data_IF_437213648344
#
_entry.id   IF_437213648344
#
_cell.length_a   1.000
_cell.length_b   1.000
_cell.length_c   1.000
_cell.angle_alpha   90.00
_cell.angle_beta   90.00
_cell.angle_gamma   90.00
#
_symmetry.space_group_name_H-M   'P 1'
#
loop_
_entity.id
_entity.type
_entity.pdbx_description
1 polymer ?
#
# COMPACT_ATOMS: atom_id res chain seq x y z
N UNK A 1 8.02 100.19 -46.34
CA UNK A 1 7.57 99.39 -44.90
C UNK A 1 6.83 98.63 -45.13
N UNK A 2 5.48 98.65 -45.56
CA UNK A 2 4.64 97.35 -46.11
C UNK A 2 5.17 96.24 -46.52
N UNK A 3 5.94 95.91 -47.27
CA UNK A 3 6.40 94.76 -48.07
C UNK A 3 7.46 93.77 -47.16
N UNK A 4 8.34 95.35 -46.53
CA UNK A 4 9.44 94.33 -45.53
C UNK A 4 8.52 93.83 -43.82
N UNK A 5 7.43 94.61 -43.55
CA UNK A 5 6.57 94.25 -42.82
C UNK A 5 6.27 92.68 -42.98
N UNK A 6 5.68 92.52 -44.35
CA UNK A 6 5.15 91.00 -44.54
C UNK A 6 6.12 89.89 -44.93
N UNK A 7 7.29 90.66 -45.38
CA UNK A 7 8.27 89.40 -45.52
C UNK A 7 8.78 89.07 -44.16
N UNK A 8 8.75 90.08 -43.17
CA UNK A 8 9.40 89.68 -42.15
C UNK A 8 8.33 88.77 -41.54
N UNK A 9 7.18 88.86 -41.21
CA UNK A 9 5.89 87.92 -40.94
C UNK A 9 6.33 86.91 -41.25
N UNK A 10 6.14 86.64 -42.65
CA UNK A 10 6.05 85.40 -43.47
C UNK A 10 7.78 84.16 -42.78
N UNK A 11 8.64 84.79 -42.98
CA UNK A 11 9.75 84.52 -42.52
C UNK A 11 9.57 84.16 -41.22
N UNK A 12 9.16 85.13 -39.98
CA UNK A 12 9.23 84.32 -38.99
C UNK A 12 7.69 83.01 -38.62
N UNK A 13 7.06 83.12 -39.31
CA UNK A 13 6.02 81.64 -39.57
C UNK A 13 6.13 80.57 -39.84
N UNK A 14 7.32 81.08 -40.83
CA UNK A 14 8.22 79.39 -41.13
C UNK A 14 9.27 78.91 -40.38
N UNK A 15 9.86 80.31 -39.67
CA UNK A 15 10.67 79.44 -38.80
C UNK A 15 9.57 78.90 -37.29
N UNK A 16 8.98 79.31 -36.81
CA UNK A 16 8.31 79.01 -36.20
C UNK A 16 7.58 77.75 -36.62
N UNK A 17 6.75 77.47 -37.56
CA UNK A 17 6.44 76.37 -38.00
C UNK A 17 7.42 74.98 -38.23
N UNK A 18 8.68 75.68 -38.79
CA UNK A 18 9.70 74.76 -38.83
C UNK A 18 9.97 73.89 -37.49
N UNK A 19 10.36 75.21 -36.63
CA UNK A 19 10.95 73.96 -35.11
C UNK A 19 10.17 73.73 -34.50
N UNK A 20 8.80 73.80 -34.74
CA UNK A 20 7.39 73.23 -33.91
C UNK A 20 7.46 71.40 -34.30
N UNK A 21 7.35 71.61 -36.24
CA UNK A 21 7.23 70.68 -36.51
C UNK A 21 9.00 69.52 -36.21
N UNK A 22 9.52 70.70 -36.26
CA UNK A 22 11.19 69.57 -35.98
C UNK A 22 10.88 69.30 -34.43
N UNK A 23 10.45 70.04 -33.52
CA UNK A 23 10.53 69.53 -32.18
C UNK A 23 9.44 68.27 -31.86
N UNK A 24 8.49 68.83 -32.64
CA UNK A 24 7.68 67.60 -32.06
C UNK A 24 7.50 65.87 -32.98
N UNK A 25 7.69 65.95 -33.93
CA UNK A 25 8.74 64.77 -34.65
C UNK A 25 9.96 64.19 -34.18
N UNK A 26 10.81 64.97 -33.48
CA UNK A 26 11.66 64.29 -32.93
C UNK A 26 11.47 63.81 -31.18
N UNK A 27 10.37 64.94 -30.73
CA UNK A 27 10.36 64.06 -29.16
C UNK A 27 9.38 62.99 -29.18
N UNK A 28 8.17 62.93 -30.42
CA UNK A 28 7.13 61.91 -30.97
C UNK A 28 8.06 60.71 -30.66
N UNK A 29 8.78 60.52 -31.78
CA UNK A 29 9.95 59.65 -32.16
C UNK A 29 10.88 59.11 -31.29
N UNK A 30 11.45 59.96 -30.59
CA UNK A 30 12.24 59.25 -29.37
C UNK A 30 11.58 58.67 -28.50
N UNK A 31 10.02 59.37 -28.09
CA UNK A 31 10.06 59.10 -26.73
C UNK A 31 9.33 57.27 -27.28
N UNK A 32 8.40 57.45 -28.50
CA UNK A 32 7.69 56.18 -28.79
C UNK A 32 8.96 54.85 -28.85
N UNK A 33 10.14 55.05 -29.72
CA UNK A 33 10.95 53.92 -29.76
C UNK A 33 11.65 53.84 -28.49
N UNK A 34 11.59 54.96 -27.89
CA UNK A 34 12.33 54.65 -26.52
C UNK A 34 11.56 53.75 -25.16
N UNK A 35 10.44 53.98 -25.17
CA UNK A 35 9.10 53.49 -24.45
C UNK A 35 9.09 52.20 -25.27
N UNK A 36 8.76 52.17 -26.48
CA UNK A 36 8.41 50.68 -27.34
C UNK A 36 9.57 49.76 -26.62
N UNK A 37 10.92 50.25 -27.42
CA UNK A 37 12.33 49.37 -26.75
C UNK A 37 12.59 48.92 -25.24
N UNK A 38 11.90 50.15 -24.01
CA UNK A 38 11.94 49.72 -22.93
C UNK A 38 11.40 48.64 -22.51
N UNK A 39 10.43 48.57 -23.06
CA UNK A 39 9.09 47.82 -22.58
C UNK A 39 9.11 46.36 -23.32
N UNK A 40 9.12 46.28 -24.38
CA UNK A 40 9.43 45.29 -25.23
C UNK A 40 10.75 44.77 -24.26
N UNK A 41 11.94 44.87 -23.78
CA UNK A 41 13.30 44.32 -23.45
C UNK A 41 12.85 43.85 -22.01
N UNK A 42 12.00 44.86 -21.24
CA UNK A 42 11.48 44.45 -20.09
C UNK A 42 10.55 43.57 -20.01
N UNK A 43 9.49 43.57 -20.67
CA UNK A 43 8.41 42.50 -20.95
C UNK A 43 9.06 41.15 -21.47
N UNK A 44 9.99 40.79 -21.94
CA UNK A 44 10.45 39.86 -22.51
C UNK A 44 11.53 39.15 -21.41
N UNK A 45 12.66 39.98 -20.84
CA UNK A 45 13.22 39.61 -19.65
C UNK A 45 12.21 39.04 -18.54
N UNK A 46 11.62 40.35 -18.17
CA UNK A 46 10.49 39.27 -17.27
C UNK A 46 9.40 38.47 -17.38
N UNK A 47 9.58 38.03 -18.44
CA UNK A 47 8.32 36.70 -18.78
C UNK A 47 9.44 35.69 -18.71
N UNK A 48 10.69 35.92 -19.42
CA UNK A 48 11.50 35.00 -19.64
C UNK A 48 12.03 34.14 -18.04
N UNK A 49 12.46 34.95 -17.52
CA UNK A 49 12.69 34.80 -16.11
C UNK A 49 11.57 34.23 -14.93
N UNK A 50 10.65 35.38 -14.99
CA UNK A 50 9.29 33.87 -14.30
C UNK A 50 9.02 32.58 -15.08
N UNK A 51 9.16 32.70 -16.11
CA UNK A 51 8.86 31.44 -16.74
C UNK A 51 9.64 30.48 -16.52
N UNK A 52 11.16 30.69 -16.60
CA UNK A 52 12.11 29.75 -15.96
C UNK A 52 12.23 29.31 -14.74
N UNK A 53 12.06 30.58 -13.79
CA UNK A 53 11.63 30.49 -12.27
C UNK A 53 10.67 29.42 -11.96
N UNK A 54 9.22 29.47 -12.81
CA UNK A 54 8.49 28.34 -12.68
C UNK A 54 8.52 26.94 -13.32
N UNK A 55 9.61 26.75 -14.68
CA UNK A 55 9.64 25.75 -14.83
C UNK A 55 10.41 25.04 -14.06
N UNK A 56 11.45 25.74 -13.37
CA UNK A 56 12.39 24.89 -12.48
C UNK A 56 11.31 24.57 -11.03
N UNK A 57 10.66 25.41 -10.48
CA UNK A 57 9.80 25.11 -9.29
C UNK A 57 8.75 23.66 -9.60
N UNK A 58 7.95 24.04 -10.86
CA UNK A 58 7.53 22.52 -11.28
C UNK A 58 8.49 21.25 -11.18
N UNK A 59 9.56 21.40 -12.08
CA UNK A 59 10.76 20.34 -12.19
C UNK A 59 11.32 19.46 -10.53
N UNK A 60 11.32 20.80 -9.71
CA UNK A 60 11.82 20.31 -8.04
C UNK A 60 10.43 19.84 -8.09
N UNK A 61 8.85 19.93 -8.37
CA UNK A 61 7.93 18.98 -7.29
C UNK A 61 7.85 17.83 -7.69
N UNK A 62 7.94 17.91 -9.17
CA UNK A 62 7.94 16.52 -10.23
C UNK A 62 9.22 15.42 -9.55
N UNK A 63 9.94 15.98 -9.15
CA UNK A 63 11.24 14.87 -8.42
C UNK A 63 10.84 15.06 -7.00
N UNK A 64 10.19 15.67 -6.47
CA UNK A 64 9.90 15.29 -4.83
C UNK A 64 8.86 14.59 -5.16
N UNK A 65 7.39 14.55 -6.24
CA UNK A 65 6.48 13.64 -5.94
C UNK A 65 7.11 12.41 -7.24
N UNK A 66 7.94 11.94 -6.99
CA UNK A 66 8.99 10.54 -8.00
C UNK A 66 9.30 9.71 -6.73
N UNK A 67 10.65 10.85 -6.13
CA UNK A 67 11.05 10.45 -4.79
C UNK A 67 9.95 10.00 -3.69
N UNK A 68 8.85 10.61 -3.54
CA UNK A 68 7.53 9.79 -2.80
C UNK A 68 6.93 8.89 -3.23
N UNK A 69 6.75 8.63 -4.15
CA UNK A 69 5.77 7.42 -4.80
C UNK A 69 7.03 6.19 -5.39
N UNK A 70 8.14 6.62 -5.02
CA UNK A 70 9.35 5.05 -4.98
C UNK A 70 9.60 4.68 -3.48
N UNK A 71 9.48 5.60 -2.68
CA UNK A 71 9.67 5.00 -1.49
C UNK A 71 8.30 4.70 -1.27
N UNK A 72 6.97 5.04 -1.09
CA UNK A 72 6.18 3.89 -1.28
C UNK A 72 5.68 3.07 -1.56
N UNK A 73 6.13 2.78 -2.76
CA UNK A 73 6.30 1.63 -3.63
C UNK A 73 7.10 0.71 -2.89
N UNK A 74 8.46 0.90 -2.85
CA UNK A 74 9.46 0.03 -1.54
C UNK A 74 8.64 -0.04 -0.38
N UNK A 75 7.61 0.82 0.80
CA UNK A 75 7.17 0.06 1.46
C UNK A 75 6.33 -0.76 1.37
N UNK A 76 5.41 -1.00 0.28
CA UNK A 76 4.33 -1.47 -0.31
C UNK A 76 5.07 -3.01 -0.26
N UNK A 77 5.96 -3.11 -1.38
CA UNK A 77 6.54 -4.14 -1.92
C UNK A 77 7.03 -4.99 -0.68
N UNK A 78 8.01 -4.46 0.33
CA UNK A 78 8.28 -4.71 1.40
C UNK A 78 7.32 -4.96 2.71
N UNK A 79 5.98 -4.52 2.23
CA UNK A 79 4.99 -5.41 3.72
C UNK A 79 4.24 -6.69 2.75
N UNK A 80 4.09 -6.07 1.36
CA UNK A 80 3.49 -7.12 0.82
C UNK A 80 4.51 -8.51 0.76
N UNK A 81 5.88 -8.73 0.67
CA UNK A 81 6.65 -9.83 0.73
C UNK A 81 6.47 -10.44 2.41
N UNK A 82 6.94 -9.48 3.12
CA UNK A 82 6.87 -9.63 4.70
C UNK A 82 5.41 -10.87 5.00
N UNK A 83 3.83 -9.76 4.40
CA UNK A 83 2.74 -10.42 4.86
C UNK A 83 2.88 -12.19 3.71
N UNK A 84 2.88 -12.19 2.86
CA UNK A 84 3.27 -13.35 1.87
C UNK A 84 4.37 -14.25 2.51
N UNK A 85 5.55 -13.86 2.85
CA UNK A 85 6.06 -15.10 3.30
C UNK A 85 5.52 -15.41 4.98
N UNK A 86 5.09 -14.77 5.91
CA UNK A 86 4.42 -14.94 6.86
C UNK A 86 3.49 -15.90 7.15
N UNK A 87 2.52 -15.39 5.65
CA UNK A 87 1.03 -15.99 5.70
C UNK A 87 1.56 -17.81 5.00
N UNK A 88 2.59 -17.64 3.78
CA UNK A 88 3.06 -19.03 3.47
C UNK A 88 3.52 -19.75 4.49
N UNK A 89 4.53 -19.24 4.94
CA UNK A 89 5.65 -20.21 6.46
C UNK A 89 4.22 -20.90 7.49
N UNK A 90 3.28 -19.69 7.83
CA UNK A 90 2.20 -20.46 9.03
C UNK A 90 1.19 -20.75 8.57
N UNK A 91 0.27 -21.04 7.28
CA UNK A 91 -0.54 -21.98 6.66
C UNK A 91 -0.19 -22.76 5.72
N UNK A 92 0.59 -22.73 5.03
CA UNK A 92 1.33 -23.90 4.12
C UNK A 92 2.40 -24.74 4.76
N UNK A 93 3.74 -23.84 4.73
CA UNK A 93 4.47 -24.90 5.50
C UNK A 93 4.32 -25.27 7.04
N UNK A 94 4.18 -24.65 8.20
CA UNK A 94 3.70 -25.39 9.47
C UNK A 94 2.91 -26.62 9.30
N UNK A 95 1.62 -26.20 8.68
CA UNK A 95 0.77 -27.76 8.67
C UNK A 95 1.37 -28.80 8.05
N UNK A 96 1.86 -28.48 6.99
CA UNK A 96 2.77 -29.71 6.02
C UNK A 96 3.69 -30.47 6.77
N UNK A 97 4.59 -29.53 7.80
CA UNK A 97 5.85 -30.40 8.30
C UNK A 97 4.74 -30.70 9.29
N UNK A 98 3.73 -30.44 10.20
CA UNK A 98 3.18 -31.10 11.40
C UNK A 98 2.62 -32.58 10.70
N UNK A 99 1.57 -32.34 9.22
CA UNK A 99 1.08 -33.59 8.95
C UNK A 99 2.18 -34.67 8.53
N UNK A 100 3.37 -34.15 7.80
CA UNK A 100 4.76 -35.17 7.53
C UNK A 100 5.14 -35.88 8.98
N UNK A 101 5.49 -34.82 9.94
CA UNK A 101 6.36 -35.61 10.81
C UNK A 101 5.60 -36.34 11.78
N UNK A 102 3.72 -36.44 11.91
CA UNK A 102 3.13 -37.43 12.74
C UNK A 102 2.69 -38.53 11.55
N UNK A 103 2.82 -38.30 10.28
CA UNK A 103 2.38 -39.10 9.59
C UNK A 103 3.79 -40.23 9.25
N UNK A 104 4.96 -39.80 9.23
CA UNK A 104 5.65 -40.51 9.94
C UNK A 104 6.31 -41.79 10.63
N UNK A 105 6.42 -40.24 11.78
CA UNK A 105 6.09 -40.93 12.88
C UNK A 105 5.17 -42.22 13.24
N UNK A 106 4.24 -42.07 13.32
CA UNK A 106 2.94 -42.66 13.45
C UNK A 106 3.35 -44.05 12.30
N UNK A 107 3.26 -43.86 11.46
CA UNK A 107 3.66 -45.31 10.48
C UNK A 107 5.02 -46.19 10.59
N UNK A 108 6.37 -45.47 11.04
CA UNK A 108 7.42 -46.24 11.69
C UNK A 108 7.45 -46.26 12.62
N UNK A 109 6.74 -45.89 13.80
CA UNK A 109 6.83 -46.81 15.15
C UNK A 109 5.68 -47.90 15.29
N UNK A 110 4.33 -47.62 14.30
CA UNK A 110 3.71 -48.65 13.68
C UNK A 110 4.43 -50.17 13.07
N UNK A 111 4.70 -49.60 11.92
CA UNK A 111 5.53 -50.61 11.38
C UNK A 111 6.29 -51.11 12.19
N UNK A 112 7.57 -50.90 12.91
CA UNK A 112 8.69 -51.11 13.73
C UNK A 112 8.20 -51.49 14.74
N UNK A 113 7.25 -51.37 15.56
CA UNK A 113 7.02 -51.91 17.02
C UNK A 113 6.25 -53.26 16.45
N UNK A 114 5.16 -53.04 15.47
CA UNK A 114 4.53 -54.54 14.62
C UNK A 114 6.03 -55.91 14.63
N UNK A 115 6.79 -55.52 13.40
CA UNK A 115 8.24 -55.75 12.92
C UNK A 115 8.91 -56.54 14.02
N UNK A 116 9.47 -55.62 14.99
CA UNK A 116 9.86 -56.26 16.15
C UNK A 116 9.30 -57.23 17.20
N UNK A 117 7.71 -56.72 17.48
CA UNK A 117 7.02 -57.51 18.49
C UNK A 117 6.62 -58.83 17.75
N UNK A 118 6.57 -58.58 16.59
CA UNK A 118 6.19 -60.15 15.77
C UNK A 118 7.51 -60.90 15.61
N UNK A 119 8.65 -59.89 15.20
CA UNK A 119 9.89 -61.01 14.99
C UNK A 119 10.19 -61.76 16.36
N UNK A 120 10.59 -60.65 17.51
CA UNK A 120 10.93 -61.39 18.66
C UNK A 120 9.61 -61.77 19.40
N UNK A 121 8.37 -62.09 19.05
CA UNK A 121 7.29 -63.22 19.45
C UNK A 121 7.76 -64.54 18.85
N UNK A 122 7.93 -64.39 17.68
CA UNK A 122 8.12 -65.35 16.50
C UNK A 122 9.44 -66.28 17.42
N UNK A 123 10.71 -65.22 17.63
CA UNK A 123 11.73 -66.09 18.05
C UNK A 123 11.84 -66.57 19.62
N UNK A 124 11.34 -65.97 20.37
CA UNK A 124 10.98 -66.73 21.64
C UNK A 124 9.74 -67.61 21.75
N UNK A 125 8.71 -67.84 20.81
CA UNK A 125 8.04 -68.76 20.48
C UNK A 125 8.60 -70.10 20.10
N UNK A 126 9.47 -69.84 18.67
CA UNK A 126 10.25 -70.84 18.14
C UNK A 126 11.34 -71.58 19.43
N UNK A 127 12.28 -70.42 20.15
CA UNK A 127 12.99 -71.35 20.99
C UNK A 127 12.35 -71.80 22.31
N UNK A 128 11.12 -71.33 22.44
CA UNK A 128 10.34 -71.82 23.84
C UNK A 128 9.64 -72.99 23.59
N UNK A 129 9.36 -73.68 22.29
CA UNK A 129 9.18 -74.64 21.85
C UNK A 129 10.03 -75.60 22.03
N UNK A 130 10.42 -76.82 23.61
CA UNK A 130 11.18 -77.58 23.31
C UNK A 130 10.17 -78.54 22.49
N UNK A 131 10.82 -79.24 21.73
CA UNK A 131 10.28 -80.32 20.52
C UNK A 131 9.69 -81.37 21.58
N UNK A 132 8.78 -81.22 21.95
CA UNK A 132 7.47 -82.19 22.60
C UNK A 132 6.27 -81.65 22.97
N UNK A 133 5.37 -82.81 21.85
CA UNK A 133 3.88 -83.29 22.01
C UNK A 133 3.38 -83.29 21.00
N UNK A 134 3.70 -84.55 20.14
CA UNK A 134 2.89 -84.91 19.38
C UNK A 134 2.00 -85.68 19.35
N UNK A 135 0.89 -86.04 19.31
CA UNK A 135 -0.10 -86.81 19.77
C UNK A 135 -1.47 -86.00 20.87
N UNK A 136 -2.68 -85.84 20.99
CA UNK A 136 -3.64 -86.86 19.95
C UNK A 136 -4.84 -86.71 20.52
N UNK A 137 -5.93 -86.02 19.28
CA UNK A 137 -7.67 -86.85 19.15
C UNK A 137 -7.85 -85.33 19.84
N UNK A 138 -9.09 -84.93 19.79
CA UNK A 138 -10.27 -84.95 18.41
C UNK A 138 -11.33 -85.97 19.05
N UNK A 139 -12.16 -84.69 19.13
CA UNK A 139 -13.89 -84.47 18.72
C UNK A 139 -14.50 -83.03 18.21
N UNK A 140 -14.24 -83.05 17.26
CA UNK A 140 -15.65 -83.03 16.40
C UNK A 140 -17.39 -82.40 17.13
N UNK A 141 -17.61 -80.92 17.07
CA UNK A 141 -18.43 -80.73 16.85
C UNK A 141 -19.27 -80.32 15.32
N UNK A 142 -20.51 -80.59 15.04
CA UNK A 142 -20.80 -80.22 13.60
C UNK A 142 -21.90 -79.04 13.50
N UNK A 143 -22.27 -78.77 12.82
CA UNK A 143 -23.33 -78.09 12.15
C UNK A 143 -24.09 -76.80 12.80
N UNK A 144 -24.30 -75.72 12.35
CA UNK A 144 -25.28 -75.31 11.01
C UNK A 144 -24.60 -74.22 10.74
N UNK A 145 -24.07 -73.24 9.82
CA UNK A 145 -25.36 -73.44 8.50
C UNK A 145 -26.39 -71.85 8.35
N UNK A 146 -25.81 -70.91 7.82
CA UNK A 146 -27.17 -69.43 7.63
C UNK A 146 -26.01 -68.33 7.51
N UNK A 147 -25.36 -67.88 6.70
CA UNK A 147 -26.67 -67.54 4.96
C UNK A 147 -27.00 -66.48 5.51
N UNK A 148 -26.85 -65.42 4.84
CA UNK A 148 -27.29 -63.99 4.34
C UNK A 148 -26.78 -62.96 4.05
N UNK A 149 -26.35 -62.65 2.87
CA UNK A 149 -25.73 -61.19 2.18
C UNK A 149 -26.30 -60.07 3.00
N UNK A 150 -25.79 -59.04 3.33
CA UNK A 150 -26.99 -57.56 3.39
C UNK A 150 -25.70 -56.38 2.75
N UNK A 151 -26.34 -56.17 1.80
CA UNK A 151 -25.18 -55.07 0.95
C UNK A 151 -26.29 -53.52 1.10
N UNK A 152 -25.39 -52.73 1.47
CA UNK A 152 -25.36 -50.97 0.95
C UNK A 152 -26.26 -50.46 1.85
N UNK A 153 -25.63 -49.11 2.15
CA UNK A 153 -26.79 -47.65 2.24
C UNK A 153 -27.64 -46.92 3.42
N UNK A 154 -26.94 -45.80 3.99
CA UNK A 154 -27.47 -45.50 4.82
C UNK A 154 -27.20 -44.34 5.09
N UNK A 155 -26.43 -43.17 4.75
CA UNK A 155 -26.41 -42.10 5.16
C UNK A 155 -27.92 -41.43 5.98
N UNK A 156 -27.38 -41.23 7.31
CA UNK A 156 -28.19 -40.54 8.08
C UNK A 156 -27.18 -39.26 9.18
N UNK A 157 -27.49 -38.36 8.74
CA UNK A 157 -26.68 -37.13 9.25
C UNK A 157 -27.71 -36.98 10.34
N UNK A 158 -27.57 -36.01 11.53
CA UNK A 158 -27.98 -34.79 12.71
C UNK A 158 -28.08 -35.57 14.29
N UNK A 159 -27.02 -34.83 14.64
CA UNK A 159 -26.95 -34.55 15.85
C UNK A 159 -27.81 -34.35 17.13
N UNK A 160 -27.52 -34.62 18.67
CA UNK A 160 -27.74 -34.18 19.69
C UNK A 160 -26.64 -34.22 20.88
N UNK A 161 -25.92 -33.05 20.84
CA UNK A 161 -26.59 -32.17 22.60
C UNK A 161 -26.34 -33.18 23.58
N UNK A 162 -24.45 -32.83 24.36
CA UNK A 162 -24.62 -32.55 25.54
C UNK A 162 -25.01 -33.39 27.05
N UNK A 163 -24.48 -33.43 27.89
CA UNK A 163 -23.06 -33.07 28.07
C UNK A 163 -22.30 -33.78 29.82
N UNK A 164 -21.26 -34.26 29.58
CA UNK A 164 -20.24 -34.46 31.24
C UNK A 164 -18.84 -33.81 31.30
N UNK A 165 -18.71 -33.09 32.66
CA UNK A 165 -18.10 -32.38 33.08
C UNK A 165 -16.69 -32.92 33.64
N UNK A 166 -15.19 -32.28 33.47
CA UNK A 166 -14.32 -32.44 34.30
C UNK A 166 -12.97 -31.64 34.16
N UNK A 167 -13.04 -30.98 35.01
CA UNK A 167 -12.25 -29.37 35.26
C UNK A 167 -10.19 -29.60 35.61
N UNK A 168 -9.84 -29.13 34.09
CA UNK A 168 -8.58 -28.73 34.21
C UNK A 168 -7.91 -27.63 33.74
N UNK A 169 -7.25 -26.92 35.05
CA UNK A 169 -6.97 -25.78 35.53
C UNK A 169 -6.00 -24.77 34.24
N UNK A 170 -6.46 -23.77 33.60
CA UNK A 170 -6.20 -23.06 33.35
C UNK A 170 -5.73 -21.84 34.02
N UNK A 171 -4.54 -22.15 34.23
CA UNK A 171 -3.63 -20.78 35.13
C UNK A 171 -3.85 -19.70 34.19
N UNK A 172 -3.88 -18.33 34.45
CA UNK A 172 -4.12 -17.10 33.92
C UNK A 172 -2.88 -16.01 34.61
N UNK A 173 -1.40 -16.85 33.73
CA UNK A 173 -0.42 -15.65 34.43
C UNK A 173 -0.20 -14.13 33.09
N UNK A 174 -0.66 -13.30 32.97
CA UNK A 174 -0.22 -11.93 32.72
C UNK A 174 0.12 -11.62 31.51
N UNK A 175 -1.19 -11.29 30.62
CA UNK A 175 -0.63 -10.24 29.56
C UNK A 175 -0.32 -8.99 30.24
N UNK A 176 1.40 -8.71 29.81
CA UNK A 176 2.23 -7.52 29.94
C UNK A 176 1.88 -7.06 28.34
N UNK A 177 1.18 -6.14 28.19
CA UNK A 177 1.12 -5.92 26.56
C UNK A 177 -0.22 -3.99 26.84
N UNK A 178 0.28 -3.16 28.01
CA UNK A 178 -0.29 -2.20 28.25
C UNK A 178 0.53 -1.33 26.94
N UNK A 179 0.73 -1.10 25.92
CA UNK A 179 0.79 0.02 25.07
C UNK A 179 0.10 1.07 25.20
N UNK A 180 -0.07 2.31 25.37
CA UNK A 180 -0.87 2.80 25.90
C UNK A 180 -1.82 3.23 24.47
N UNK A 181 -3.13 3.44 24.61
CA UNK A 181 -4.00 3.79 23.70
C UNK A 181 -4.25 5.31 23.22
N UNK A 182 -3.42 5.73 24.03
CA UNK A 182 -3.46 7.15 24.31
C UNK A 182 -2.12 8.10 23.07
N UNK A 183 -1.74 6.90 22.48
CA UNK A 183 -0.50 7.83 21.90
C UNK A 183 -1.18 7.16 19.97
N UNK A 184 -2.18 6.28 20.27
CA UNK A 184 -2.80 6.28 18.56
C UNK A 184 -3.96 7.36 18.64
N UNK A 185 -4.86 8.01 19.56
CA UNK A 185 -5.77 8.61 19.65
C UNK A 185 -4.99 9.95 19.54
N UNK A 186 -4.52 10.36 19.97
CA UNK A 186 -3.29 11.51 20.03
C UNK A 186 -2.37 11.57 18.60
N UNK A 187 -2.10 10.44 18.10
CA UNK A 187 -1.94 10.70 16.56
C UNK A 187 -3.26 10.77 15.84
N UNK A 188 -4.21 10.05 15.77
CA UNK A 188 -5.51 10.17 15.08
C UNK A 188 -5.87 11.64 14.94
N UNK A 189 -5.92 12.01 16.71
CA UNK A 189 -6.25 14.08 17.04
C UNK A 189 -5.44 14.58 15.88
N UNK A 190 -4.10 14.37 16.11
CA UNK A 190 -3.13 15.40 15.30
C UNK A 190 -3.55 15.66 13.91
N UNK A 191 -3.98 14.32 13.32
CA UNK A 191 -3.66 14.25 12.01
C UNK A 191 -5.37 14.17 11.25
N UNK A 192 -6.36 14.86 12.23
CA UNK A 192 -7.30 15.09 11.75
C UNK A 192 -7.79 16.81 12.13
N UNK A 193 -6.60 17.20 13.33
CA UNK A 193 -6.72 19.00 13.19
C UNK A 193 -5.96 19.30 12.10
N UNK A 194 -4.60 18.66 11.41
CA UNK A 194 -4.16 18.58 10.25
C UNK A 194 -5.07 18.50 8.71
N UNK A 195 -5.89 17.58 8.89
CA UNK A 195 -7.09 17.79 7.82
C UNK A 195 -7.97 18.90 7.64
N UNK A 196 -8.69 19.22 9.07
CA UNK A 196 -9.75 19.97 9.09
C UNK A 196 -8.51 21.51 8.30
N UNK A 197 -7.72 22.09 9.22
CA UNK A 197 -7.07 22.83 9.08
C UNK A 197 -6.69 23.26 7.49
N UNK A 198 -6.47 22.19 6.42
CA UNK A 198 -6.02 22.19 5.30
C UNK A 198 -7.46 22.67 4.41
N UNK A 199 -8.57 21.92 5.29
CA UNK A 199 -10.15 22.09 4.74
C UNK A 199 -10.39 23.86 4.56
N UNK A 200 -9.76 24.48 5.92
CA UNK A 200 -10.29 25.60 6.11
C UNK A 200 -9.19 26.64 5.61
N UNK A 201 -8.17 26.00 5.32
CA UNK A 201 -7.15 26.55 4.08
C UNK A 201 -7.91 27.09 2.50
N UNK A 202 -8.57 25.43 2.32
CA UNK A 202 -9.01 25.73 0.79
C UNK A 202 -10.00 26.51 0.56
N UNK A 203 -10.99 26.40 1.71
CA UNK A 203 -12.33 27.35 1.63
C UNK A 203 -12.03 28.53 1.72
N UNK A 204 -11.03 29.05 2.59
CA UNK A 204 -10.55 30.75 2.26
C UNK A 204 -9.91 30.77 1.20
N UNK A 205 -8.78 30.22 0.45
CA UNK A 205 -8.62 30.28 -0.76
C UNK A 205 -9.76 30.18 -1.98
N UNK A 206 -10.65 29.40 -1.49
CA UNK A 206 -11.97 29.45 -2.71
C UNK A 206 -12.59 30.54 -2.50
N UNK A 207 -13.00 31.12 -1.51
CA UNK A 207 -14.04 32.38 -1.13
C UNK A 207 -13.21 33.98 -1.84
N UNK A 208 -11.65 33.41 -1.20
CA UNK A 208 -10.76 34.48 -1.51
C UNK A 208 -10.70 34.86 -3.75
N UNK A 209 -10.51 33.84 -4.03
CA UNK A 209 -10.85 33.84 -5.46
C UNK A 209 -12.49 33.99 -6.13
N UNK A 210 -13.06 33.53 -5.56
CA UNK A 210 -14.96 34.11 -6.10
C UNK A 210 -14.78 35.83 -5.58
N UNK A 211 -13.81 36.16 -4.37
CA UNK A 211 -13.92 37.92 -4.22
C UNK A 211 -13.40 38.39 -5.31
N UNK A 212 -12.40 37.67 -6.07
CA UNK A 212 -11.73 38.32 -7.21
C UNK A 212 -12.60 38.22 -8.56
N UNK A 213 -12.83 37.24 -8.10
CA UNK A 213 -13.99 37.35 -10.02
C UNK A 213 -15.15 37.91 -9.87
N UNK A 214 -15.74 38.16 -9.07
CA UNK A 214 -16.88 38.73 -8.75
C UNK A 214 -17.16 40.86 -8.66
N UNK A 215 -15.17 41.11 -9.28
CA UNK A 215 -15.31 42.54 -8.95
C UNK A 215 -14.65 42.87 -10.36
N UNK A 216 -15.05 42.30 -11.51
CA UNK A 216 -15.33 42.62 -12.93
C UNK A 216 -16.30 42.65 -12.98
#
# INVERSE_FOLDING_TARGET
MAVHVVHVVVHVVLVVVHVVVHVVVHVVVHLVVQVAVHMAVHVVVHVVVHVVVHVVHVVVHVVHAVVHVVVHVVHVVVHVVVHVVVHVVVHVVVPVVVHVVVHVVVHVVVHVVVHVVVHVVVQVVVLAVPSSSRRRRGSRWRGAAGGIKGNHDGYLNSSTFDPEVGPGAFEPFMLDNARPLADEDERRRKHLKEKLSLQERNKSFSCSQERFEGST
#
